data_IF_274070684547
#
_entry.id   IF_274070684547
#
_cell.length_a   1.000
_cell.length_b   1.000
_cell.length_c   1.000
_cell.angle_alpha   90.00
_cell.angle_beta   90.00
_cell.angle_gamma   90.00
#
_symmetry.space_group_name_H-M   'P 1'
#
loop_
_entity.id
_entity.type
_entity.pdbx_description
1 polymer ?
#
# COMPACT_ATOMS: atom_id res chain seq x y z
N UNK A 1 7.97 10.10 -19.78
CA UNK A 1 8.30 9.24 -18.55
C UNK A 1 7.09 9.47 -17.71
N UNK A 2 7.42 10.23 -16.85
CA UNK A 2 6.60 10.71 -15.63
C UNK A 2 5.34 11.27 -16.40
N UNK A 3 4.99 12.07 -16.94
CA UNK A 3 3.79 12.31 -17.31
C UNK A 3 3.01 11.21 -18.23
N UNK A 4 3.52 10.45 -18.49
CA UNK A 4 2.79 9.18 -19.00
C UNK A 4 3.01 8.41 -18.34
N UNK A 5 3.48 8.31 -17.18
CA UNK A 5 2.88 7.06 -16.08
C UNK A 5 1.16 8.01 -15.40
N UNK A 6 1.56 9.64 -15.34
CA UNK A 6 0.63 9.86 -14.75
C UNK A 6 -0.83 10.46 -15.28
N UNK A 7 -0.64 10.02 -17.13
CA UNK A 7 -1.87 9.91 -17.90
C UNK A 7 -2.28 9.09 -17.61
N UNK A 8 -1.16 7.72 -17.89
CA UNK A 8 -2.06 6.23 -17.49
C UNK A 8 -2.38 6.37 -16.05
N UNK A 9 -2.28 6.77 -15.19
CA UNK A 9 -2.74 6.57 -13.88
C UNK A 9 -4.24 7.41 -13.92
N UNK A 10 -4.31 8.27 -14.37
CA UNK A 10 -5.90 8.99 -14.54
C UNK A 10 -6.67 8.08 -15.65
N UNK A 11 -6.00 7.44 -16.45
CA UNK A 11 -6.89 6.51 -17.25
C UNK A 11 -7.24 5.39 -16.83
N UNK A 12 -6.65 4.27 -15.88
CA UNK A 12 -7.00 3.82 -15.13
C UNK A 12 -7.61 3.67 -13.63
N UNK A 13 -7.27 4.69 -13.02
CA UNK A 13 -8.54 5.22 -11.98
C UNK A 13 -9.15 5.72 -11.92
N UNK A 14 -10.01 6.22 -13.12
CA UNK A 14 -11.29 6.83 -14.04
C UNK A 14 -11.87 6.45 -14.77
N UNK A 15 -11.04 5.43 -15.70
CA UNK A 15 -12.24 4.71 -16.48
C UNK A 15 -11.31 2.87 -16.79
N UNK A 16 -11.61 2.54 -15.58
CA UNK A 16 -10.87 1.08 -15.43
C UNK A 16 -11.19 0.16 -16.64
N UNK A 17 -10.63 -0.41 -17.31
CA UNK A 17 -10.45 -1.59 -17.93
C UNK A 17 -9.36 -2.34 -18.70
N UNK A 18 -9.46 -3.60 -18.97
CA UNK A 18 -8.54 -3.79 -19.37
C UNK A 18 -7.87 -3.45 -20.53
N UNK A 19 -8.85 -2.82 -21.55
CA UNK A 19 -7.90 -2.16 -22.47
C UNK A 19 -7.78 -0.79 -22.31
N UNK A 20 -7.71 -0.09 -21.14
CA UNK A 20 -7.04 1.12 -20.35
C UNK A 20 -5.41 0.72 -20.01
N UNK A 21 -5.54 -0.25 -19.50
CA UNK A 21 -3.89 -0.63 -19.14
C UNK A 21 -3.30 -1.54 -20.58
N UNK A 22 -3.57 -1.81 -20.97
CA UNK A 22 -3.30 -2.61 -22.33
C UNK A 22 -2.88 -0.74 -22.86
N UNK A 23 -3.74 -0.02 -23.27
CA UNK A 23 -3.14 1.40 -24.01
C UNK A 23 -2.06 1.88 -23.35
N UNK A 24 -1.60 2.10 -21.95
CA UNK A 24 -1.11 2.51 -21.42
C UNK A 24 0.20 1.62 -20.72
N UNK A 25 0.31 0.47 -21.31
CA UNK A 25 1.50 -0.63 -20.97
C UNK A 25 2.73 -0.27 -21.36
N UNK A 26 3.43 -0.17 -20.59
CA UNK A 26 4.89 -0.56 -20.97
C UNK A 26 6.10 -1.32 -20.22
N UNK A 27 6.99 -2.02 -20.84
CA UNK A 27 7.69 -3.00 -20.14
C UNK A 27 9.10 -2.04 -19.61
N UNK A 28 8.30 -1.71 -18.67
CA UNK A 28 9.77 -0.94 -18.42
C UNK A 28 10.08 -0.66 -16.32
N UNK A 29 10.24 -1.55 -16.01
CA UNK A 29 10.51 -1.87 -14.32
C UNK A 29 11.10 -0.68 -13.70
N UNK A 30 12.33 0.00 -14.39
CA UNK A 30 13.04 1.17 -13.81
C UNK A 30 11.90 2.05 -13.48
N UNK A 31 10.79 2.54 -14.46
CA UNK A 31 10.11 3.64 -13.97
C UNK A 31 8.79 3.17 -13.53
N UNK A 32 8.21 1.73 -13.66
CA UNK A 32 7.46 1.72 -12.34
C UNK A 32 7.75 1.89 -10.97
N UNK A 33 9.51 1.06 -10.83
CA UNK A 33 9.95 1.49 -9.14
C UNK A 33 9.85 3.12 -8.84
N UNK A 34 10.94 3.55 -9.82
CA UNK A 34 10.44 5.17 -9.54
C UNK A 34 9.43 5.93 -8.93
N UNK A 35 8.16 5.38 -9.92
CA UNK A 35 7.12 6.18 -9.91
C UNK A 35 6.78 5.84 -8.47
N UNK A 36 6.62 4.34 -7.79
CA UNK A 36 6.39 3.83 -6.53
C UNK A 36 7.32 4.93 -5.48
N UNK A 37 8.26 4.82 -5.90
CA UNK A 37 9.27 5.66 -4.61
C UNK A 37 8.77 7.14 -4.56
N UNK A 38 8.45 7.93 -5.68
CA UNK A 38 8.14 9.21 -5.84
C UNK A 38 6.30 9.06 -4.98
N UNK A 39 5.83 7.89 -4.78
CA UNK A 39 4.81 7.82 -3.87
C UNK A 39 5.10 7.42 -2.82
N UNK A 40 5.98 6.80 -2.25
CA UNK A 40 6.61 6.23 -0.64
C UNK A 40 7.39 7.96 -0.36
N UNK A 41 8.01 8.86 -1.14
CA UNK A 41 8.58 9.92 -1.24
C UNK A 41 7.39 10.50 -0.27
N UNK A 42 6.31 11.09 -1.25
CA UNK A 42 5.06 11.95 -0.56
C UNK A 42 4.58 11.38 0.39
N UNK A 43 4.31 9.98 0.71
CA UNK A 43 3.86 9.37 2.04
C UNK A 43 4.76 9.61 2.72
N UNK A 44 6.12 9.55 3.11
CA UNK A 44 6.82 9.56 4.41
C UNK A 44 6.51 11.83 4.46
N UNK A 45 6.66 12.30 3.77
CA UNK A 45 6.40 13.50 4.06
C UNK A 45 4.70 13.73 4.68
N UNK A 46 4.01 13.63 4.18
CA UNK A 46 2.85 13.19 4.60
C UNK A 46 2.83 12.82 6.08
N UNK A 47 3.48 12.00 6.14
CA UNK A 47 3.64 10.91 7.56
C UNK A 47 4.64 12.35 8.31
N UNK A 48 5.84 12.90 8.34
CA UNK A 48 5.95 14.08 8.97
C UNK A 48 5.07 15.12 9.45
N UNK A 49 4.33 15.78 8.08
CA UNK A 49 3.71 17.01 8.88
C UNK A 49 2.37 16.49 9.78
N UNK A 50 1.94 15.20 9.54
CA UNK A 50 0.63 14.79 10.03
C UNK A 50 1.11 14.14 11.96
N UNK A 51 2.94 13.92 11.85
CA UNK A 51 3.35 13.29 13.45
C UNK A 51 2.81 14.40 14.71
N UNK A 52 2.99 15.20 14.23
CA UNK A 52 2.51 16.29 15.41
C UNK A 52 0.65 15.79 16.38
N UNK A 53 -0.18 15.83 15.05
CA UNK A 53 -1.41 15.13 15.10
C UNK A 53 -1.54 14.23 15.51
N UNK A 54 -0.77 13.08 15.10
CA UNK A 54 -1.45 11.98 15.76
C UNK A 54 -0.59 11.64 17.24
N UNK A 55 0.68 12.38 17.07
CA UNK A 55 0.86 12.13 18.72
C UNK A 55 -0.10 12.39 19.65
N UNK A 56 -0.61 13.99 19.39
CA UNK A 56 -1.48 14.50 20.16
C UNK A 56 -3.02 13.93 20.28
N UNK A 57 -3.20 12.93 19.35
CA UNK A 57 -4.67 11.61 19.50
C UNK A 57 -4.21 11.01 20.26
N UNK A 58 -2.92 10.08 20.09
CA UNK A 58 -2.36 8.98 21.19
C UNK A 58 -1.91 9.15 22.38
N UNK A 59 -1.43 10.53 22.82
CA UNK A 59 -1.59 11.38 23.99
C UNK A 59 -3.05 10.75 24.95
N UNK A 60 -3.98 11.74 23.90
CA UNK A 60 -5.33 11.37 24.65
C UNK A 60 -5.97 10.43 24.47
N UNK A 61 -5.74 9.55 23.72
CA UNK A 61 -5.95 8.14 24.08
C UNK A 61 -5.51 7.22 25.59
N UNK A 62 -4.31 7.50 25.20
CA UNK A 62 -3.25 7.07 26.55
C UNK A 62 -4.13 7.81 27.99
N UNK A 63 -4.53 8.75 28.07
CA UNK A 63 -4.66 9.65 29.14
C UNK A 63 -6.39 9.21 29.17
N UNK A 64 -7.32 9.10 28.66
CA UNK A 64 -8.30 8.45 28.44
C UNK A 64 -8.47 7.40 29.33
N UNK A 65 -7.55 6.51 28.93
CA UNK A 65 -6.93 4.82 29.59
C UNK A 65 -6.32 4.71 30.62
N UNK A 66 -6.42 6.16 31.45
CA UNK A 66 -5.59 6.15 32.80
C UNK A 66 -4.07 6.08 33.04
N UNK A 67 -3.37 5.97 31.69
CA UNK A 67 -1.80 5.82 31.43
C UNK A 67 -0.98 6.80 32.55
N UNK A 68 -0.34 6.71 33.14
CA UNK A 68 0.25 7.67 33.85
C UNK A 68 1.33 8.05 33.13
N UNK A 69 1.65 9.82 33.17
CA UNK A 69 2.08 10.64 32.41
C UNK A 69 3.49 10.34 31.88
N UNK A 70 4.60 9.59 32.76
CA UNK A 70 5.50 9.07 32.55
C UNK A 70 5.73 8.18 31.58
N UNK A 71 4.77 7.41 31.58
CA UNK A 71 4.66 5.59 30.60
C UNK A 71 4.29 6.50 29.17
N UNK A 72 3.66 7.43 29.27
CA UNK A 72 2.91 8.48 28.48
C UNK A 72 4.47 8.82 27.16
N UNK A 73 5.23 10.05 28.26
CA UNK A 73 6.32 10.38 27.45
C UNK A 73 7.12 9.49 27.07
N UNK A 74 7.81 8.35 27.85
CA UNK A 74 8.33 7.38 27.40
C UNK A 74 7.87 6.29 25.91
N UNK A 75 6.08 6.30 25.68
CA UNK A 75 5.44 6.06 24.46
C UNK A 75 5.72 7.09 22.95
N UNK A 76 5.51 8.42 23.51
CA UNK A 76 6.05 9.30 22.79
C UNK A 76 7.37 9.38 21.86
N UNK A 77 8.33 9.13 22.79
CA UNK A 77 9.80 8.76 22.48
C UNK A 77 10.36 7.99 21.69
N UNK A 78 9.29 6.85 21.69
CA UNK A 78 9.35 5.60 20.70
C UNK A 78 9.08 5.97 19.63
N UNK A 79 8.16 6.94 19.12
CA UNK A 79 7.71 6.74 17.39
C UNK A 79 8.81 7.76 16.87
N UNK A 80 10.26 7.63 17.36
CA UNK A 80 11.49 7.45 16.14
C UNK A 80 11.70 8.89 15.32
N UNK A 81 12.61 8.93 15.00
CA UNK A 81 12.87 10.02 14.02
C UNK A 81 11.95 10.18 12.57
N UNK A 82 11.04 10.75 12.40
CA UNK A 82 9.81 11.12 11.07
C UNK A 82 11.12 11.01 10.09
N UNK A 83 11.93 11.76 9.80
CA UNK A 83 13.06 11.29 9.09
C UNK A 83 13.52 10.52 8.48
N UNK A 84 14.05 9.82 9.95
CA UNK A 84 14.67 8.15 9.45
C UNK A 84 13.24 7.52 8.50
N UNK A 85 12.20 7.59 9.08
CA UNK A 85 11.55 6.63 8.50
C UNK A 85 11.74 6.77 7.22
N UNK A 86 11.45 8.20 6.45
CA UNK A 86 11.50 8.85 5.28
C UNK A 86 12.11 7.72 4.44
N UNK A 87 13.67 7.79 4.89
CA UNK A 87 14.66 6.69 4.21
C UNK A 87 14.42 5.75 4.26
N UNK A 88 14.09 4.89 5.48
CA UNK A 88 14.23 3.99 5.47
C UNK A 88 12.51 3.18 4.21
N UNK A 89 11.28 4.29 4.45
CA UNK A 89 10.87 3.28 3.58
C UNK A 89 10.44 3.57 1.98
N UNK A 90 11.73 4.48 1.27
CA UNK A 90 12.06 4.49 0.10
C UNK A 90 12.53 2.72 -0.27
N UNK A 91 13.81 2.07 0.72
CA UNK A 91 14.27 1.22 0.61
C UNK A 91 13.29 0.08 0.75
N UNK A 92 12.42 0.10 1.68
CA UNK A 92 11.04 -0.39 2.27
C UNK A 92 10.12 -1.11 1.47
N UNK A 93 10.10 0.23 0.31
CA UNK A 93 8.96 0.46 -0.82
C UNK A 93 9.82 -0.32 -1.93
N UNK A 94 10.62 -0.24 -2.47
CA UNK A 94 11.81 -0.84 -3.62
C UNK A 94 11.89 -2.47 -3.39
N UNK A 95 12.04 -2.87 -2.38
CA UNK A 95 11.90 -3.92 -1.96
C UNK A 95 10.42 -4.90 -1.71
N UNK A 96 9.84 -3.89 -1.17
CA UNK A 96 8.29 -4.67 -0.81
C UNK A 96 7.73 -4.43 -2.16
N UNK A 97 8.03 -3.92 -3.17
CA UNK A 97 7.31 -3.69 -4.58
C UNK A 97 7.95 -4.71 -5.30
N UNK A 98 9.12 -5.09 -5.16
CA UNK A 98 9.55 -6.09 -6.20
C UNK A 98 8.74 -7.80 -5.40
N UNK A 99 8.89 -7.60 -4.66
CA UNK A 99 8.41 -8.98 -3.47
C UNK A 99 7.15 -9.05 -4.18
N UNK A 100 6.20 -8.37 -3.80
CA UNK A 100 5.15 -8.17 -4.16
C UNK A 100 4.44 -8.41 -5.56
N UNK A 101 5.32 -7.44 -6.67
CA UNK A 101 5.19 -7.29 -8.18
C UNK A 101 5.46 -9.05 -8.23
N UNK A 102 6.75 -9.64 -7.82
CA UNK A 102 7.49 -10.84 -8.13
C UNK A 102 6.46 -11.73 -7.87
N UNK A 103 6.00 -12.11 -6.76
CA UNK A 103 4.79 -12.39 -6.38
C UNK A 103 3.50 -12.91 -6.93
N UNK A 104 3.21 -12.09 -7.62
CA UNK A 104 1.75 -11.97 -8.44
C UNK A 104 2.43 -12.22 -9.39
N UNK A 105 3.24 -11.63 -10.61
CA UNK A 105 4.06 -12.50 -11.52
C UNK A 105 4.28 -13.87 -11.28
N UNK A 106 4.75 -14.28 -10.78
CA UNK A 106 5.04 -15.97 -10.34
C UNK A 106 3.51 -16.84 -10.29
N UNK A 107 2.80 -15.93 -9.70
CA UNK A 107 1.39 -16.59 -9.46
C UNK A 107 0.41 -16.63 -11.13
N UNK A 108 0.81 -15.47 -12.00
CA UNK A 108 0.52 -15.15 -13.34
C UNK A 108 1.03 -16.20 -14.31
N UNK A 109 2.42 -16.52 -13.57
CA UNK A 109 2.69 -17.72 -15.03
C UNK A 109 2.69 -18.74 -14.76
N UNK A 110 2.16 -19.37 -13.25
CA UNK A 110 1.74 -20.67 -12.92
C UNK A 110 0.42 -20.54 -13.67
N UNK A 111 -0.45 -20.13 -13.91
CA UNK A 111 -1.79 -19.85 -14.30
C UNK A 111 -1.39 -19.75 -15.91
N UNK A 112 -0.59 -19.60 -16.05
CA UNK A 112 -0.61 -20.12 -17.94
C UNK A 112 0.17 -18.52 -18.62
N UNK A 113 -0.09 -16.84 -18.06
CA UNK A 113 0.37 -15.94 -18.21
C UNK A 113 1.51 -15.59 -18.94
N UNK A 114 1.43 -14.91 -20.09
CA UNK A 114 2.95 -14.76 -21.02
C UNK A 114 3.19 -13.64 -21.47
N UNK A 115 2.85 -12.26 -19.96
CA UNK A 115 3.26 -11.11 -19.93
C UNK A 115 4.37 -11.04 -19.16
N UNK A 116 5.03 -9.95 -19.41
CA UNK A 116 6.47 -9.79 -19.13
C UNK A 116 6.85 -9.00 -17.73
N UNK A 117 7.74 -9.13 -16.73
CA UNK A 117 7.71 -9.11 -15.63
C UNK A 117 7.68 -7.19 -15.42
N UNK A 118 8.09 -6.64 -16.07
CA UNK A 118 8.13 -4.84 -16.65
C UNK A 118 6.57 -4.34 -16.53
N UNK A 119 6.23 -4.52 -17.59
CA UNK A 119 4.43 -4.86 -17.92
C UNK A 119 3.67 -4.76 -16.82
N UNK A 120 3.92 -6.05 -15.94
CA UNK A 120 3.05 -6.10 -14.81
C UNK A 120 3.19 -5.19 -14.00
N UNK A 121 4.77 -4.91 -13.54
CA UNK A 121 5.26 -3.87 -12.34
C UNK A 121 5.05 -2.67 -12.98
N UNK A 122 4.87 -2.31 -14.51
CA UNK A 122 4.37 -1.17 -14.62
C UNK A 122 2.91 -0.56 -14.82
N UNK A 123 1.95 -1.38 -14.86
CA UNK A 123 0.49 -1.65 -14.40
C UNK A 123 -0.10 -1.71 -13.44
N UNK A 124 0.88 -2.43 -12.44
CA UNK A 124 -0.08 -2.47 -11.13
C UNK A 124 0.93 -1.07 -10.05
N UNK A 125 1.86 -0.11 -10.69
CA UNK A 125 2.24 0.45 -10.61
C UNK A 125 1.70 1.86 -10.54
N UNK A 126 0.92 2.38 -12.04
CA UNK A 126 0.21 3.27 -12.39
C UNK A 126 -1.41 3.44 -11.24
N UNK A 127 -1.72 2.57 -10.89
CA UNK A 127 -2.50 2.79 -9.61
C UNK A 127 -2.30 2.41 -8.33
N UNK A 128 -1.62 1.52 -8.05
CA UNK A 128 -0.80 1.24 -6.42
C UNK A 128 -0.14 2.52 -5.90
N UNK A 129 0.74 3.42 -6.70
CA UNK A 129 1.43 4.68 -6.23
C UNK A 129 0.60 5.81 -5.80
N UNK A 130 -0.25 6.31 -6.98
CA UNK A 130 -1.04 7.32 -6.66
C UNK A 130 -2.26 6.81 -5.01
N UNK A 131 -2.85 5.59 -5.40
CA UNK A 131 -3.48 5.06 -4.36
C UNK A 131 -3.24 5.08 -3.01
N UNK A 132 -1.77 4.86 -2.64
CA UNK A 132 -1.30 4.75 -1.78
C UNK A 132 -0.44 5.92 -1.22
N UNK A 133 -0.68 7.35 -1.90
CA UNK A 133 -0.87 8.52 -1.84
C UNK A 133 -2.40 9.32 -1.04
N UNK A 134 -3.48 8.40 -1.82
CA UNK A 134 -4.23 9.20 -1.61
C UNK A 134 -5.04 8.39 -0.23
N UNK A 135 -4.71 7.15 -0.43
CA UNK A 135 -4.81 6.05 1.34
C UNK A 135 -3.93 6.86 2.51
N UNK A 136 -2.93 7.66 2.60
CA UNK A 136 -2.27 8.67 3.11
C UNK A 136 -2.65 9.62 3.55
N UNK A 137 -3.53 10.38 2.90
CA UNK A 137 -4.19 11.51 2.86
C UNK A 137 -5.56 11.25 3.69
N UNK A 138 -6.13 10.39 3.14
CA UNK A 138 -7.55 10.12 3.59
C UNK A 138 -7.22 9.37 5.00
N UNK A 139 -6.00 8.59 5.61
CA UNK A 139 -5.97 8.56 6.62
C UNK A 139 -5.77 9.64 8.03
N UNK A 140 -5.70 10.89 7.64
CA UNK A 140 -5.69 12.04 8.45
C UNK A 140 -7.03 12.20 8.55
N UNK A 141 -8.24 12.10 8.25
CA UNK A 141 -9.30 12.68 8.39
C UNK A 141 -10.41 11.32 9.52
N UNK A 142 -10.44 12.10 10.34
CA UNK A 142 -11.03 11.06 11.87
C UNK A 142 -12.40 10.54 11.24
N UNK A 143 -12.96 9.76 11.81
CA UNK A 143 -14.23 9.26 11.49
C UNK A 143 -14.93 8.59 9.42
N UNK A 144 -14.53 9.47 9.26
CA UNK A 144 -14.79 9.52 7.64
C UNK A 144 -14.02 8.49 6.82
N UNK A 145 -12.02 8.72 7.19
CA UNK A 145 -11.12 8.04 7.27
C UNK A 145 -11.28 6.61 6.63
N UNK A 146 -11.78 6.12 7.64
CA UNK A 146 -11.75 4.15 7.74
C UNK A 146 -12.94 3.59 6.77
N UNK A 147 -13.86 4.33 6.51
CA UNK A 147 -15.15 4.21 5.04
C UNK A 147 -14.71 3.83 4.09
N UNK A 148 -13.37 5.46 3.96
CA UNK A 148 -13.39 5.49 2.69
C UNK A 148 -12.20 4.63 2.26
N UNK A 149 -11.07 4.59 3.52
CA UNK A 149 -10.19 3.30 2.76
C UNK A 149 -10.64 2.03 2.55
N UNK A 150 -11.81 1.87 3.24
CA UNK A 150 -12.29 0.50 2.95
C UNK A 150 -12.66 0.67 1.44
N UNK A 151 -13.17 1.72 0.69
CA UNK A 151 -13.57 1.98 -0.47
C UNK A 151 -12.19 2.07 -1.51
N UNK A 152 -11.29 2.40 -1.13
CA UNK A 152 -9.97 2.70 -1.83
C UNK A 152 -9.84 1.02 -1.96
N UNK A 153 -9.35 0.25 -0.55
CA UNK A 153 -8.91 -0.92 -0.76
C UNK A 153 -10.05 -1.79 -1.63
N UNK A 154 -11.24 -1.97 -1.74
CA UNK A 154 -11.89 -2.90 -2.66
C UNK A 154 -11.58 -2.37 -3.67
N UNK A 155 -11.49 -1.14 -4.33
CA UNK A 155 -11.20 -0.44 -5.43
C UNK A 155 -9.77 -0.88 -6.12
N UNK A 156 -8.57 -0.70 -4.64
CA UNK A 156 -7.61 -1.36 -5.25
C UNK A 156 -6.95 -3.24 -5.77
N UNK A 157 -8.33 -3.56 -4.84
CA UNK A 157 -8.35 -5.07 -5.27
C UNK A 157 -9.07 -4.76 -7.24
N UNK A 158 -9.77 -4.64 -6.87
CA UNK A 158 -10.17 -4.44 -8.30
C UNK A 158 -9.38 -4.17 -9.85
N UNK A 159 -8.88 -3.10 -9.23
CA UNK A 159 -7.47 -2.25 -10.28
C UNK A 159 -6.54 -3.73 -10.51
N UNK A 160 -6.18 -4.14 -9.21
CA UNK A 160 -5.05 -5.64 -9.16
C UNK A 160 -5.74 -6.75 -9.88
N UNK A 161 -6.93 -6.71 -10.05
CA UNK A 161 -7.33 -7.92 -11.01
C UNK A 161 -6.96 -7.34 -12.37
N UNK A 162 -7.83 -6.34 -12.62
CA UNK A 162 -7.69 -6.10 -14.34
C UNK A 162 -6.03 -5.81 -14.90
N UNK A 163 -5.42 -5.18 -13.81
CA UNK A 163 -3.42 -5.32 -13.90
C UNK A 163 -2.99 -6.49 -14.22
N UNK A 164 -3.42 -7.95 -13.32
CA UNK A 164 -2.95 -8.96 -14.18
C UNK A 164 -3.61 -9.33 -15.19
N UNK A 165 -4.94 -9.02 -15.57
CA UNK A 165 -5.54 -9.19 -16.10
C UNK A 165 -4.79 -9.20 -17.56
N UNK A 166 -4.16 -7.86 -17.91
CA UNK A 166 -3.66 -6.87 -19.13
C UNK A 166 -2.28 -7.16 -18.91
N UNK A 167 -1.55 -7.87 -18.02
CA UNK A 167 -0.24 -7.29 -17.95
C UNK A 167 0.45 -8.68 -17.99
N UNK A 168 -0.48 -9.73 -17.63
CA UNK A 168 -0.38 -11.20 -17.89
C UNK A 168 -0.83 -11.95 -18.99
N UNK A 169 -1.49 -10.98 -19.51
CA UNK A 169 -2.15 -11.58 -21.14
C UNK A 169 -3.49 -12.76 -20.42
N UNK A 170 -4.03 -13.13 -19.75
CA UNK A 170 -4.55 -14.09 -18.79
C UNK A 170 -6.33 -13.85 -19.15
N UNK A 171 -6.82 -14.81 -19.25
CA UNK A 171 -8.53 -15.16 -19.26
C UNK A 171 -8.77 -14.23 -18.28
N UNK A 172 -10.36 -13.17 -18.03
CA UNK A 172 -10.67 -13.13 -16.98
C UNK A 172 -10.71 -13.89 -15.60
N UNK A 173 -11.17 -14.95 -16.08
CA UNK A 173 -11.25 -16.07 -14.88
C UNK A 173 -10.44 -17.07 -14.15
N UNK A 174 -9.04 -16.91 -14.87
CA UNK A 174 -7.88 -17.23 -14.45
C UNK A 174 -7.02 -15.64 -13.61
N UNK A 175 -7.18 -14.62 -13.91
CA UNK A 175 -6.80 -13.10 -13.42
C UNK A 175 -7.77 -13.09 -11.79
N UNK A 176 -8.94 -13.89 -11.91
CA UNK A 176 -10.16 -13.77 -10.87
C UNK A 176 -9.38 -13.96 -10.09
N UNK A 177 -8.82 -15.73 -10.17
CA UNK A 177 -8.75 -16.53 -9.27
C UNK A 177 -7.18 -16.00 -8.59
N UNK A 178 -6.46 -15.46 -8.93
CA UNK A 178 -4.79 -15.05 -8.82
C UNK A 178 -5.61 -13.49 -7.51
N UNK A 179 -6.81 -12.81 -8.29
CA UNK A 179 -7.29 -11.64 -7.65
C UNK A 179 -7.55 -12.07 -6.42
N UNK A 180 -8.40 -13.42 -6.45
CA UNK A 180 -8.95 -14.15 -5.03
C UNK A 180 -7.78 -14.45 -4.07
N UNK A 181 -6.45 -15.12 -4.49
CA UNK A 181 -5.22 -15.67 -4.05
C UNK A 181 -5.09 -14.78 -2.82
N UNK A 182 -4.50 -13.67 -3.64
CA UNK A 182 -4.02 -12.10 -3.34
C UNK A 182 -4.87 -11.66 -1.95
N UNK A 183 -6.16 -11.56 -2.16
CA UNK A 183 -7.13 -10.79 -1.54
C UNK A 183 -7.01 -11.75 -0.07
N UNK A 184 -7.34 -12.95 -0.13
CA UNK A 184 -7.29 -14.12 0.88
C UNK A 184 -5.63 -14.23 1.69
N UNK A 185 -4.28 -13.92 0.99
CA UNK A 185 -3.11 -13.84 1.83
C UNK A 185 -3.33 -12.48 2.35
N UNK A 186 -3.76 -11.34 1.72
CA UNK A 186 -3.36 -10.35 2.40
C UNK A 186 -4.61 -10.34 3.35
N UNK A 187 -5.72 -10.59 3.71
CA UNK A 187 -6.45 -10.82 4.80
C UNK A 187 -5.42 -11.61 5.98
N UNK A 188 -5.47 -12.86 5.77
CA UNK A 188 -4.71 -13.75 6.61
C UNK A 188 -3.46 -13.19 7.33
N UNK A 189 -2.53 -12.42 6.46
CA UNK A 189 -1.53 -11.26 6.95
C UNK A 189 -1.36 -10.44 7.63
N UNK A 190 -2.99 -9.42 7.27
CA UNK A 190 -3.55 -8.62 8.36
C UNK A 190 -3.71 -8.79 9.46
N UNK A 191 -4.42 -10.12 9.69
CA UNK A 191 -5.10 -10.77 11.17
C UNK A 191 -4.21 -11.52 11.77
N UNK A 192 -2.85 -12.22 11.16
CA UNK A 192 -2.00 -12.15 11.95
C UNK A 192 -1.26 -11.18 12.24
N UNK A 193 -0.72 -10.02 11.73
CA UNK A 193 0.32 -9.07 12.09
C UNK A 193 -0.55 -8.38 13.03
N UNK A 194 -2.04 -7.78 12.72
CA UNK A 194 -2.83 -7.38 13.88
C UNK A 194 -3.02 -7.94 15.43
N UNK A 195 -3.10 -8.84 14.72
CA UNK A 195 -3.54 -10.74 16.05
C UNK A 195 -1.95 -10.92 17.38
N UNK A 196 -0.74 -10.46 16.50
CA UNK A 196 0.44 -10.74 17.03
C UNK A 196 0.98 -9.02 17.78
N UNK A 197 0.43 -8.11 17.12
CA UNK A 197 0.92 -6.90 17.63
C UNK A 197 -0.19 -6.15 18.99
N UNK A 198 -1.42 -6.95 19.13
CA UNK A 198 -2.28 -7.02 19.98
C UNK A 198 -1.95 -8.25 21.05
N UNK A 199 -1.14 -8.94 20.63
CA UNK A 199 -0.11 -9.68 21.54
C UNK A 199 0.49 -9.16 22.35
N UNK A 200 1.57 -8.59 21.52
CA UNK A 200 3.09 -7.55 22.08
C UNK A 200 2.18 -6.83 22.86
N UNK A 201 1.21 -5.98 22.53
CA UNK A 201 0.79 -4.70 23.73
C UNK A 201 0.30 -5.46 24.67
N UNK A 202 -0.15 -6.25 24.82
CA UNK A 202 -0.77 -6.79 26.07
C UNK A 202 0.21 -7.66 27.13
N UNK A 203 1.35 -7.72 26.49
CA UNK A 203 2.70 -8.90 26.95
C UNK A 203 3.71 -6.96 27.92
N UNK A 204 3.63 -6.50 26.85
CA UNK A 204 4.31 -5.12 26.72
C UNK A 204 4.47 -4.07 27.95
N UNK A 205 3.02 -4.42 28.07
CA UNK A 205 1.45 -3.28 29.32
C UNK A 205 1.96 -3.98 30.35
N UNK A 206 2.84 -5.67 30.78
CA UNK A 206 3.13 -5.94 31.75
C UNK A 206 4.10 -6.30 32.31
N UNK A 207 5.42 -4.98 31.86
CA UNK A 207 6.28 -4.98 32.08
C UNK A 207 6.50 -3.56 33.75
N UNK A 208 7.32 -3.98 34.77
CA UNK A 208 6.44 -3.05 36.19
C UNK A 208 7.32 -2.15 35.82
#
# INVERSE_FOLDING_TARGET
MIQEMVNGSIAVLTRPSVQSFEQHERDNLVWALIYAVIASVINGILAAITAPLRVGELRAQLETQGVPPDAIEAAIAQQGNPIIAIFAGIFGTIIGSLIIWGFIYLLGRAFGGTGSFGELAWGLSLFSSPLAVAQSIVSVIPLVGDILLLGLSIYGVYLTYLAIQSGMNLPSQKALYIAIILLVITLLFLCVTVGLAAIVGLIGGLAP
#
